data_IF_429248945910
#
_entry.id   IF_429248945910
#
_cell.length_a   1.000
_cell.length_b   1.000
_cell.length_c   1.000
_cell.angle_alpha   90.00
_cell.angle_beta   90.00
_cell.angle_gamma   90.00
#
_symmetry.space_group_name_H-M   'P 1'
#
loop_
_entity.id
_entity.type
_entity.pdbx_description
1 polymer ?
#
# COMPACT_ATOMS: atom_id res chain seq x y z
N UNK A 1 -0.81 1.13 -28.59
CA UNK A 1 0.09 1.38 -27.28
C UNK A 1 -1.72 1.31 -25.98
N UNK A 2 -2.55 1.09 -25.70
CA UNK A 2 -3.50 1.23 -25.03
C UNK A 2 -2.89 0.90 -23.51
N UNK A 3 -2.36 2.16 -22.75
CA UNK A 3 -1.93 2.16 -21.37
C UNK A 3 -3.66 2.14 -20.67
N UNK A 4 -3.10 2.16 -19.77
CA UNK A 4 -4.99 1.79 -18.17
C UNK A 4 -5.16 3.23 -18.96
N UNK A 5 -6.66 3.51 -19.54
CA UNK A 5 -7.25 3.86 -19.65
C UNK A 5 -8.17 4.53 -18.94
N UNK A 6 -8.70 3.78 -18.02
CA UNK A 6 -9.52 3.99 -16.64
C UNK A 6 -8.95 5.42 -16.05
N UNK A 7 -8.93 6.28 -15.94
CA UNK A 7 -8.53 7.67 -15.41
C UNK A 7 -8.95 7.83 -14.07
N UNK A 8 -10.02 6.92 -13.93
CA UNK A 8 -9.98 6.97 -12.23
C UNK A 8 -8.76 5.83 -11.61
N UNK A 9 -9.49 4.79 -12.34
CA UNK A 9 -7.90 4.00 -11.87
C UNK A 9 -6.41 4.50 -11.16
N UNK A 10 -6.11 5.64 -12.34
CA UNK A 10 -5.09 5.80 -12.85
C UNK A 10 -4.76 7.15 -11.50
N UNK A 11 -5.86 7.95 -10.96
CA UNK A 11 -6.14 8.27 -9.98
C UNK A 11 -5.34 8.08 -8.28
N UNK A 12 -6.28 7.10 -8.41
CA UNK A 12 -6.47 6.06 -7.41
C UNK A 12 -4.55 5.23 -6.95
N UNK A 13 -4.30 4.60 -8.02
CA UNK A 13 -2.60 4.55 -8.36
C UNK A 13 -1.75 5.47 -8.12
N UNK A 14 -2.12 6.52 -8.54
CA UNK A 14 -0.93 7.87 -8.25
C UNK A 14 -0.79 8.42 -7.00
N UNK A 15 -2.31 8.05 -5.75
CA UNK A 15 -2.42 8.52 -4.71
C UNK A 15 -1.66 7.12 -3.33
N UNK A 16 -2.10 5.94 -3.52
CA UNK A 16 -1.32 4.98 -3.29
C UNK A 16 0.20 5.23 -3.44
N UNK A 17 0.66 5.42 -4.57
CA UNK A 17 2.09 5.60 -4.98
C UNK A 17 2.53 6.88 -4.43
N UNK A 18 1.82 8.37 -4.14
CA UNK A 18 2.29 8.89 -3.43
C UNK A 18 2.35 8.45 -1.64
N UNK A 19 1.51 8.01 -1.31
CA UNK A 19 1.74 7.77 0.27
C UNK A 19 2.95 6.51 -0.11
N UNK A 20 2.83 5.83 -0.81
CA UNK A 20 3.95 4.66 -0.72
C UNK A 20 5.69 5.46 -0.61
N UNK A 21 5.96 6.43 -1.39
CA UNK A 21 6.93 7.10 -1.97
C UNK A 21 7.17 8.14 -0.61
N UNK A 22 6.58 8.68 0.19
CA UNK A 22 5.88 9.31 1.29
C UNK A 22 6.36 8.25 2.46
N UNK A 23 6.06 7.62 2.89
CA UNK A 23 6.57 6.37 3.87
C UNK A 23 7.71 6.10 3.39
N UNK A 24 7.97 5.73 2.37
CA UNK A 24 9.44 5.48 2.17
C UNK A 24 11.05 6.31 2.40
N UNK A 25 10.32 7.49 2.22
CA UNK A 25 11.67 8.29 2.79
C UNK A 25 11.55 9.28 3.99
N UNK A 26 10.17 8.23 4.48
CA UNK A 26 10.29 8.81 6.00
C UNK A 26 10.94 7.80 6.85
N UNK A 27 10.99 6.50 6.55
CA UNK A 27 11.41 5.04 6.77
C UNK A 27 12.93 5.26 6.71
N UNK A 28 13.38 5.41 4.98
CA UNK A 28 14.81 5.39 4.55
C UNK A 28 15.43 5.88 5.63
N UNK A 29 15.65 7.13 6.69
CA UNK A 29 16.68 7.83 7.23
C UNK A 29 16.32 7.88 8.51
N UNK A 30 17.29 7.17 9.59
CA UNK A 30 16.74 7.11 10.91
C UNK A 30 16.26 8.76 11.65
N UNK A 31 17.50 9.43 11.09
CA UNK A 31 16.38 11.21 11.76
C UNK A 31 15.02 11.08 11.59
N UNK A 32 14.46 10.76 10.40
CA UNK A 32 12.98 11.85 9.93
C UNK A 32 12.47 10.06 10.58
N UNK A 33 12.44 8.90 10.53
CA UNK A 33 12.01 7.58 10.91
C UNK A 33 11.81 8.19 12.68
N UNK A 34 12.79 8.40 13.75
CA UNK A 34 12.55 9.03 14.96
C UNK A 34 11.74 10.31 15.20
N UNK A 35 12.14 11.12 13.92
CA UNK A 35 11.06 12.62 14.13
C UNK A 35 9.77 12.52 13.95
N UNK A 36 9.14 11.16 12.86
CA UNK A 36 7.96 10.51 12.88
C UNK A 36 7.38 9.98 14.29
N UNK A 37 7.99 9.27 14.47
CA UNK A 37 7.80 8.34 15.49
C UNK A 37 7.34 9.19 17.20
N UNK A 38 8.13 10.29 17.41
CA UNK A 38 7.90 10.92 18.43
C UNK A 38 6.64 12.49 18.08
N UNK A 39 6.36 12.21 16.75
CA UNK A 39 5.43 13.27 16.64
C UNK A 39 4.26 12.51 16.63
N UNK A 40 4.41 11.17 16.23
CA UNK A 40 3.15 10.47 16.31
C UNK A 40 2.71 9.95 18.17
N UNK A 41 3.17 10.81 18.59
CA UNK A 41 3.17 10.75 20.44
C UNK A 41 3.55 9.51 20.81
N UNK A 42 4.68 8.73 20.07
CA UNK A 42 5.38 7.19 20.46
C UNK A 42 6.75 7.90 20.93
N UNK A 43 7.47 6.87 21.91
CA UNK A 43 8.41 6.94 22.12
C UNK A 43 9.41 7.03 20.92
N UNK A 44 10.70 7.40 21.22
CA UNK A 44 11.97 6.98 20.24
C UNK A 44 12.13 6.08 19.99
N UNK A 45 12.53 5.47 18.68
CA UNK A 45 12.50 4.29 18.32
C UNK A 45 14.17 3.63 18.86
N UNK A 46 13.98 2.25 19.08
CA UNK A 46 15.48 1.64 19.56
C UNK A 46 16.30 1.48 18.16
N UNK A 47 17.45 0.93 18.09
CA UNK A 47 17.90 0.93 16.84
C UNK A 47 17.52 -0.96 16.22
N UNK A 48 16.90 -1.32 17.15
CA UNK A 48 16.06 -2.40 16.21
C UNK A 48 14.98 -1.87 15.45
N UNK A 49 13.86 -1.21 16.49
CA UNK A 49 12.99 -0.77 15.55
C UNK A 49 13.45 0.27 14.78
N UNK A 50 14.37 0.90 14.50
CA UNK A 50 14.95 2.01 12.89
C UNK A 50 15.33 1.21 12.34
N UNK A 51 15.91 -0.20 12.31
CA UNK A 51 16.52 -1.43 11.24
C UNK A 51 15.28 -2.22 10.51
N UNK A 52 14.35 -1.90 10.86
CA UNK A 52 12.73 -2.61 10.63
C UNK A 52 12.30 -1.62 10.25
N UNK A 53 12.56 -0.17 10.70
CA UNK A 53 11.68 0.86 9.61
C UNK A 53 12.60 1.23 8.33
N UNK A 54 13.76 0.95 8.48
CA UNK A 54 14.14 0.90 7.12
C UNK A 54 14.37 0.35 6.49
N UNK A 55 14.05 -0.98 6.88
CA UNK A 55 13.55 -2.37 5.83
C UNK A 55 11.99 -1.65 5.76
N UNK A 56 11.15 -1.47 5.89
CA UNK A 56 10.04 -0.92 5.57
C UNK A 56 10.27 0.23 4.43
N UNK A 57 10.94 1.25 4.86
CA UNK A 57 11.12 2.11 3.64
C UNK A 57 11.18 1.73 2.62
N UNK A 58 12.10 0.36 2.54
CA UNK A 58 12.51 0.40 1.07
C UNK A 58 11.65 -0.66 0.33
N UNK A 59 10.65 -1.62 1.34
CA UNK A 59 9.14 -2.07 0.88
C UNK A 59 8.32 -1.01 0.11
N UNK A 60 8.50 -0.20 0.95
CA UNK A 60 7.40 1.25 0.63
C UNK A 60 7.66 1.88 -1.03
N UNK A 61 9.30 1.99 -1.29
CA UNK A 61 9.70 2.07 -2.45
C UNK A 61 9.38 1.49 -3.45
N UNK A 62 9.75 -0.03 -3.27
CA UNK A 62 9.44 -1.11 -4.37
C UNK A 62 8.24 -0.79 -4.85
N UNK A 63 7.18 -1.08 -3.63
CA UNK A 63 5.83 -1.06 -3.88
C UNK A 63 5.38 0.82 -5.17
N UNK A 64 5.79 1.80 -4.78
CA UNK A 64 5.80 2.79 -5.44
C UNK A 64 6.64 2.55 -7.21
N UNK A 65 7.70 2.04 -7.25
CA UNK A 65 8.67 1.89 -8.53
C UNK A 65 7.04 0.84 -8.78
N UNK A 66 6.83 -0.33 -8.41
CA UNK A 66 5.56 -1.61 -9.17
C UNK A 66 4.33 -0.59 -9.57
N UNK A 67 4.28 0.20 -8.43
CA UNK A 67 2.80 1.22 -8.83
C UNK A 67 3.17 2.09 -10.14
N UNK A 68 4.16 2.78 -10.50
CA UNK A 68 4.63 3.50 -11.57
C UNK A 68 4.52 2.45 -12.99
N UNK A 69 5.03 1.36 -12.78
CA UNK A 69 5.32 0.30 -13.95
C UNK A 69 4.12 -0.15 -14.26
N UNK A 70 3.17 -0.39 -13.54
CA UNK A 70 1.65 -0.67 -13.99
C UNK A 70 1.23 0.63 -14.54
N UNK A 71 1.23 2.16 -14.81
CA UNK A 71 0.90 3.14 -14.97
C UNK A 71 0.97 3.00 -16.64
N UNK A 72 2.69 2.58 -16.72
CA UNK A 72 3.11 2.60 -17.81
C UNK A 72 2.85 1.58 -19.34
N UNK A 73 2.62 0.73 -18.17
CA UNK A 73 1.80 -0.53 -19.24
C UNK A 73 0.67 -0.89 -19.15
N UNK A 74 0.40 -1.65 -20.89
CA UNK A 74 -1.02 -2.43 -20.53
C UNK A 74 -1.84 -2.73 -19.53
N UNK A 75 -3.33 -2.27 -19.57
CA UNK A 75 -3.81 -3.07 -18.75
C UNK A 75 -4.26 -4.64 -18.10
N UNK A 76 -3.36 -5.32 -19.39
CA UNK A 76 -3.37 -6.48 -19.44
C UNK A 76 -2.29 -7.44 -18.50
N UNK A 77 -1.06 -6.52 -19.01
CA UNK A 77 0.14 -7.22 -18.26
C UNK A 77 0.47 -6.56 -16.48
N UNK A 78 -0.54 -5.71 -16.71
CA UNK A 78 -0.89 -5.23 -14.80
C UNK A 78 -1.23 -6.02 -14.27
N UNK A 79 -2.47 -7.22 -14.66
CA UNK A 79 -3.06 -7.58 -14.08
C UNK A 79 -3.06 -8.44 -12.80
N UNK A 80 -1.88 -9.16 -12.94
CA UNK A 80 -1.36 -10.12 -12.41
C UNK A 80 -0.88 -9.33 -11.12
N UNK A 81 0.21 -7.95 -11.54
CA UNK A 81 0.10 -7.42 -10.28
C UNK A 81 -0.75 -6.48 -9.37
N UNK A 82 -2.05 -5.92 -10.13
CA UNK A 82 -3.46 -5.32 -9.05
C UNK A 82 -3.77 -7.03 -8.18
N UNK A 83 -4.15 -8.03 -9.00
CA UNK A 83 -4.46 -9.29 -7.85
C UNK A 83 -3.44 -9.24 -7.11
N UNK A 84 -2.10 -9.89 -7.23
CA UNK A 84 -1.06 -9.95 -5.90
C UNK A 84 -1.55 -8.42 -4.69
N UNK A 85 -1.44 -7.25 -5.46
CA UNK A 85 -1.00 -6.31 -4.37
C UNK A 85 -2.90 -6.30 -3.63
N UNK A 86 -3.96 -6.45 -4.37
CA UNK A 86 -5.25 -6.44 -3.59
C UNK A 86 -5.26 -7.10 -2.87
N UNK A 87 -4.49 -8.47 -2.77
CA UNK A 87 -4.49 -9.78 -2.01
C UNK A 87 -3.72 -9.12 -0.78
N UNK A 88 -2.30 -8.86 -1.01
CA UNK A 88 -1.77 -8.30 -0.09
C UNK A 88 -1.91 -7.10 0.71
N UNK A 89 -2.64 -5.84 0.17
CA UNK A 89 -3.65 -4.93 1.07
C UNK A 89 -4.47 -5.73 1.86
N UNK A 90 -5.05 -6.62 1.35
CA UNK A 90 -6.47 -6.97 2.51
C UNK A 90 -5.54 -7.74 3.49
N UNK A 91 -4.10 -8.99 3.47
CA UNK A 91 -3.48 -9.16 4.72
C UNK A 91 -3.27 -8.35 5.79
N UNK A 92 -2.26 -7.21 5.14
CA UNK A 92 -1.85 -6.10 5.66
C UNK A 92 -3.15 -5.37 6.33
N UNK A 93 -4.08 -5.31 5.62
CA UNK A 93 -6.02 -4.83 6.79
C UNK A 93 -5.74 -5.70 7.63
N UNK A 94 -5.72 -7.15 7.84
CA UNK A 94 -6.36 -7.91 8.59
C UNK A 94 -5.09 -7.69 10.39
N UNK A 95 -3.80 -7.57 9.73
CA UNK A 95 -2.88 -7.51 10.55
C UNK A 95 -2.97 -6.56 11.30
N UNK A 96 -3.15 -4.98 10.61
CA UNK A 96 -3.55 -3.80 11.52
C UNK A 96 -5.18 -3.92 11.82
N UNK A 97 -5.72 -4.29 11.83
CA UNK A 97 -6.82 -4.72 12.38
C UNK A 97 -6.55 -5.80 13.92
N UNK A 98 -5.95 -7.23 13.62
CA UNK A 98 -5.54 -7.65 14.56
C UNK A 98 -4.80 -6.96 15.68
N UNK A 99 -3.77 -6.09 15.23
CA UNK A 99 -3.17 -5.53 15.94
C UNK A 99 -4.08 -4.61 16.87
N UNK A 100 -5.04 -3.64 16.38
CA UNK A 100 -5.85 -2.85 17.23
C UNK A 100 -6.73 -3.78 18.21
N UNK A 101 -7.41 -4.56 17.39
CA UNK A 101 -8.02 -5.73 18.81
C UNK A 101 -7.22 -6.14 19.63
N UNK A 102 -6.11 -6.18 19.75
CA UNK A 102 -4.76 -7.11 20.73
C UNK A 102 -4.12 -5.79 21.42
N UNK A 103 -4.59 -4.33 21.09
CA UNK A 103 -3.63 -3.61 21.82
C UNK A 103 -4.45 -2.96 22.99
N UNK A 104 -3.83 -2.81 24.46
CA UNK A 104 -3.86 -2.98 25.34
C UNK A 104 -3.78 -1.06 25.89
N UNK A 105 -4.70 -0.58 25.89
CA UNK A 105 -4.19 1.18 26.00
C UNK A 105 -4.81 1.83 24.82
N UNK A 106 -4.26 3.35 24.47
CA UNK A 106 -4.87 3.95 23.59
C UNK A 106 -4.58 3.38 22.16
N UNK A 107 -5.66 2.97 21.43
CA UNK A 107 -5.46 1.95 20.30
C UNK A 107 -4.81 3.58 19.06
N UNK A 108 -3.59 3.09 18.60
CA UNK A 108 -3.35 4.01 17.06
C UNK A 108 -3.83 3.48 16.41
N UNK A 109 -5.63 4.16 15.91
CA UNK A 109 -5.97 4.12 14.56
C UNK A 109 -5.87 4.25 12.89
N UNK A 110 -4.67 4.89 12.95
CA UNK A 110 -4.59 5.93 11.67
C UNK A 110 -3.55 4.66 10.81
N UNK A 111 -2.59 3.82 11.04
CA UNK A 111 -2.62 2.60 10.61
C UNK A 111 -4.16 1.58 10.04
N UNK A 112 -5.22 1.45 10.83
CA UNK A 112 -5.76 0.61 10.55
C UNK A 112 -6.76 0.94 9.41
N UNK A 113 -6.56 2.54 9.48
CA UNK A 113 -7.66 3.44 8.74
C UNK A 113 -6.77 3.52 7.17
N UNK A 114 -5.39 3.41 7.31
CA UNK A 114 -4.53 3.17 6.22
C UNK A 114 -4.64 1.97 5.33
N UNK A 115 -4.30 1.15 5.37
CA UNK A 115 -4.90 -0.28 5.31
C UNK A 115 -5.86 -0.75 4.69
N UNK A 116 -6.75 0.23 5.40
CA UNK A 116 -8.72 -0.41 5.05
C UNK A 116 -8.54 0.17 3.92
N UNK A 117 -8.40 1.78 4.03
CA UNK A 117 -8.34 2.52 2.38
C UNK A 117 -7.22 2.00 1.05
N UNK A 118 -6.37 1.62 1.54
CA UNK A 118 -5.70 0.73 0.45
C UNK A 118 -5.66 -0.67 -0.34
N UNK A 119 -6.44 -1.26 1.04
CA UNK A 119 -7.19 -2.85 0.37
C UNK A 119 -8.48 -2.45 -0.38
N UNK A 120 -9.29 -1.33 0.10
CA UNK A 120 -10.46 -0.89 -0.58
C UNK A 120 -10.23 -0.72 -2.07
N UNK A 121 -9.13 0.57 -2.25
CA UNK A 121 -8.67 1.34 -3.67
C UNK A 121 -8.41 0.41 -4.60
N UNK A 122 -7.51 -0.59 -3.99
CA UNK A 122 -6.98 -1.63 -5.36
C UNK A 122 -7.81 -2.71 -5.35
N UNK A 123 -8.77 -2.79 -4.51
CA UNK A 123 -10.27 -3.43 -4.75
C UNK A 123 -11.52 -2.38 -6.36
N UNK A 124 -11.20 -1.53 -5.99
CA UNK A 124 -12.05 -1.12 -6.94
C UNK A 124 -11.03 -0.63 -8.31
N UNK A 125 -10.17 -0.22 -8.36
CA UNK A 125 -8.73 -0.64 -9.18
C UNK A 125 -9.12 -2.05 -9.81
N UNK A 126 -8.72 -3.16 -9.49
CA UNK A 126 -9.38 -4.52 -9.59
C UNK A 126 -10.27 -4.58 -10.37
N UNK A 127 -11.56 -3.79 -10.03
CA UNK A 127 -13.28 -4.09 -10.71
C UNK A 127 -13.42 -3.26 -11.88
N UNK A 128 -12.57 -2.29 -11.41
CA UNK A 128 -12.85 -1.22 -12.85
C UNK A 128 -11.80 -1.43 -14.14
N UNK A 129 -10.75 -2.17 -14.07
CA UNK A 129 -9.53 -2.29 -14.81
C UNK A 129 -10.41 -4.03 -15.42
N UNK A 130 -11.22 -4.49 -14.78
CA UNK A 130 -11.34 -5.90 -14.94
C UNK A 130 -10.45 -6.87 -14.84
N UNK A 131 -10.09 -6.67 -13.90
CA UNK A 131 -8.79 -7.38 -13.66
C UNK A 131 -8.76 -9.13 -12.46
N UNK A 132 -9.95 -8.41 -12.17
CA UNK A 132 -10.73 -9.76 -11.38
C UNK A 132 -10.16 -11.52 -11.56
N UNK A 133 -10.21 -12.29 -10.74
CA UNK A 133 -10.38 -13.75 -11.14
C UNK A 133 -10.82 -14.04 -11.37
N UNK A 134 -11.30 -14.88 -12.56
CA UNK A 134 -12.91 -15.57 -13.41
C UNK A 134 -13.72 -14.38 -14.26
N UNK A 135 -13.08 -13.29 -14.61
CA UNK A 135 -13.56 -12.10 -15.43
C UNK A 135 -13.14 -12.67 -16.65
N UNK A 136 -12.31 -13.72 -16.86
CA UNK A 136 -11.95 -14.62 -17.97
C UNK A 136 -11.57 -15.88 -18.30
N UNK A 137 -12.62 -16.62 -17.38
CA UNK A 137 -12.93 -17.39 -17.56
C UNK A 137 -14.46 -17.94 -18.06
N UNK A 138 -14.63 -17.40 -19.18
CA UNK A 138 -16.18 -17.51 -19.16
C UNK A 138 -15.89 -17.13 -20.87
N UNK A 139 -15.86 -17.45 -22.21
CA UNK A 139 -17.65 -17.80 -22.39
C UNK A 139 -18.74 -17.10 -22.00
N UNK A 140 -19.19 -15.99 -22.36
CA UNK A 140 -20.19 -15.51 -22.72
C UNK A 140 -20.01 -14.21 -23.72
#
# INVERSE_FOLDING_TARGET
MIKLEDKVSVVIICVITFMAIFYSFMFLSDNFAAAFMERSGSPAPNETTLFWMGSWGFIYLSLAVGNIMSLLVPASESRTYFRAMTFLAFVSFLRALGNAIIAEGDVFLPPLIASFIVAVAFSVVLSRTKSRAGAHFGWL
#
